data_IF_136347257020
#
_entry.id   IF_136347257020
#
_cell.length_a   1.000
_cell.length_b   1.000
_cell.length_c   1.000
_cell.angle_alpha   90.00
_cell.angle_beta   90.00
_cell.angle_gamma   90.00
#
_symmetry.space_group_name_H-M   'P 1'
#
loop_
_entity.id
_entity.type
_entity.pdbx_description
1 polymer ?
#
# COMPACT_ATOMS: atom_id res chain seq x y z
N UNK A 1 -17.17 -8.62 14.48
CA UNK A 1 -17.01 -7.61 13.36
C UNK A 1 -17.60 -7.82 11.96
N UNK A 2 -17.84 -7.06 11.21
CA UNK A 2 -18.14 -7.38 9.48
C UNK A 2 -17.09 -5.84 9.09
N UNK A 3 -16.33 -6.35 8.50
CA UNK A 3 -15.43 -6.12 7.52
C UNK A 3 -15.86 -5.98 5.94
N UNK A 4 -15.48 -4.58 5.32
CA UNK A 4 -15.83 -4.19 4.27
C UNK A 4 -13.98 -4.15 3.46
N UNK A 5 -14.00 -4.66 2.58
CA UNK A 5 -12.31 -4.96 1.99
C UNK A 5 -12.62 -4.71 0.64
N UNK A 6 -11.86 -4.39 -0.22
CA UNK A 6 -11.05 -4.11 -1.56
C UNK A 6 -9.88 -5.31 -1.55
N UNK A 7 -9.57 -6.12 -2.49
CA UNK A 7 -8.85 -6.71 -2.58
C UNK A 7 -7.96 -6.07 -4.28
N UNK A 8 -6.82 -5.71 -4.81
CA UNK A 8 -6.93 -4.89 -5.80
C UNK A 8 -5.12 -5.14 -6.13
N UNK A 9 -5.09 -5.14 -7.47
CA UNK A 9 -3.72 -5.75 -7.84
C UNK A 9 -3.64 -5.35 -9.20
N UNK A 10 -2.13 -5.11 -10.25
CA UNK A 10 -2.08 -5.03 -11.49
C UNK A 10 -1.76 -6.40 -12.31
N UNK A 11 -2.15 -6.36 -13.49
CA UNK A 11 -1.87 -7.49 -14.41
C UNK A 11 -1.41 -7.28 -15.56
N UNK A 12 -0.84 -8.20 -16.18
CA UNK A 12 -0.23 -7.99 -17.43
C UNK A 12 -1.05 -8.90 -18.41
N UNK A 13 -1.14 -8.80 -19.71
CA UNK A 13 -1.68 -10.01 -20.39
C UNK A 13 -0.79 -11.24 -20.84
N UNK A 14 0.12 -11.73 -20.20
CA UNK A 14 1.06 -12.57 -19.97
C UNK A 14 0.56 -13.89 -18.30
N UNK A 15 -0.35 -13.17 -17.62
CA UNK A 15 -1.14 -13.71 -16.99
C UNK A 15 0.21 -13.86 -15.56
N UNK A 16 1.18 -12.19 -16.24
CA UNK A 16 1.65 -11.97 -14.25
C UNK A 16 1.28 -11.31 -13.84
N UNK A 17 1.26 -11.03 -12.33
CA UNK A 17 0.75 -9.88 -11.86
C UNK A 17 1.79 -9.05 -10.98
N UNK A 18 1.51 -8.02 -10.42
CA UNK A 18 1.99 -7.29 -8.92
C UNK A 18 1.77 -7.86 -7.40
N UNK A 19 2.22 -7.26 -6.45
CA UNK A 19 1.51 -7.42 -5.31
C UNK A 19 -0.21 -7.41 -5.17
N UNK A 20 -0.81 -8.59 -4.53
CA UNK A 20 -1.86 -8.08 -3.85
C UNK A 20 -2.41 -7.23 -2.57
N UNK A 21 -2.43 -5.91 -2.91
CA UNK A 21 -2.89 -5.20 -1.93
C UNK A 21 -4.42 -5.59 -1.17
N UNK A 22 -4.58 -5.06 0.30
CA UNK A 22 -5.84 -5.68 0.53
C UNK A 22 -6.28 -4.16 1.17
N UNK A 23 -7.04 -3.01 0.87
CA UNK A 23 -7.89 -1.63 1.64
C UNK A 23 -8.75 -2.30 2.46
N UNK A 24 -9.26 -1.72 3.73
CA UNK A 24 -10.78 -2.67 4.50
C UNK A 24 -10.86 -1.56 5.63
N UNK A 25 -12.12 -1.38 6.36
CA UNK A 25 -12.48 -0.73 7.10
C UNK A 25 -13.26 -1.72 8.00
N UNK A 26 -13.09 -1.91 9.32
CA UNK A 26 -13.92 -2.10 10.60
C UNK A 26 -15.28 -1.84 10.57
N UNK A 27 -16.26 -2.18 10.48
CA UNK A 27 -17.82 -1.92 10.71
C UNK A 27 -18.50 -2.41 11.94
N UNK A 28 -19.10 -1.30 12.40
CA UNK A 28 -20.25 -1.39 13.68
C UNK A 28 -19.45 -1.06 15.04
N UNK A 29 -18.04 -0.41 14.94
CA UNK A 29 -17.32 0.00 16.44
C UNK A 29 -18.08 1.97 16.24
N UNK A 30 -18.33 2.22 15.45
CA UNK A 30 -18.24 3.87 15.33
C UNK A 30 -17.35 4.84 14.75
N UNK A 31 -15.98 4.01 14.04
CA UNK A 31 -14.99 4.50 13.84
C UNK A 31 -14.49 4.57 11.85
N UNK A 32 -14.08 5.31 11.96
CA UNK A 32 -13.69 5.79 10.65
C UNK A 32 -12.00 5.51 10.26
N UNK A 33 -11.80 4.21 10.82
CA UNK A 33 -10.28 4.01 10.63
C UNK A 33 -10.50 3.22 9.45
N UNK A 34 -9.52 3.39 7.99
CA UNK A 34 -9.06 2.42 6.96
C UNK A 34 -7.66 1.91 7.37
N UNK A 35 -7.52 0.77 6.66
CA UNK A 35 -6.42 0.26 7.05
C UNK A 35 -5.86 -0.16 5.73
N UNK A 36 -4.32 -0.64 5.28
CA UNK A 36 -3.84 -1.34 4.20
C UNK A 36 -2.96 -1.56 4.33
N UNK A 37 -2.78 -2.54 3.49
CA UNK A 37 -1.58 -3.74 3.70
C UNK A 37 -1.01 -4.18 2.03
N UNK A 38 0.09 -4.66 1.81
CA UNK A 38 0.38 -5.60 1.20
C UNK A 38 0.43 -7.35 1.45
N UNK A 39 -0.35 -8.07 0.42
CA UNK A 39 -0.29 -9.44 0.93
C UNK A 39 0.53 -10.36 0.60
N UNK A 40 1.67 -10.11 -0.09
CA UNK A 40 3.31 -10.83 0.13
C UNK A 40 3.92 -10.65 1.26
N UNK A 41 3.52 -9.21 1.94
CA UNK A 41 4.72 -9.10 3.32
C UNK A 41 3.66 -9.75 4.62
N UNK A 42 2.24 -10.86 4.50
CA UNK A 42 1.90 -11.31 5.32
C UNK A 42 1.28 -11.05 6.28
N UNK A 43 0.54 -10.77 6.99
CA UNK A 43 -0.27 -9.51 7.92
C UNK A 43 1.04 -8.81 8.65
N UNK A 44 2.24 -9.06 8.42
CA UNK A 44 3.25 -8.50 9.19
C UNK A 44 3.74 -6.55 9.27
N UNK A 45 3.14 -5.90 8.43
CA UNK A 45 2.98 -4.39 8.08
C UNK A 45 1.90 -3.91 7.38
N UNK A 46 1.21 -3.04 8.51
CA UNK A 46 0.20 -2.23 7.64
C UNK A 46 -0.02 -1.05 7.91
N UNK A 47 -0.60 -0.37 7.52
CA UNK A 47 -0.75 1.33 7.18
C UNK A 47 -2.03 0.92 7.75
N UNK A 48 -2.12 2.09 9.12
CA UNK A 48 -3.36 2.14 9.38
C UNK A 48 -3.59 4.26 9.58
N UNK A 49 -4.75 4.20 9.02
CA UNK A 49 -5.73 5.63 8.61
C UNK A 49 -6.59 5.87 10.26
N UNK A 50 -6.08 6.00 11.36
CA UNK A 50 -7.52 6.33 12.37
C UNK A 50 -7.99 7.47 12.29
N UNK A 51 -9.11 7.77 12.64
CA UNK A 51 -10.10 8.27 12.45
C UNK A 51 -9.53 9.83 13.38
N UNK A 52 -9.20 9.86 14.44
CA UNK A 52 -8.12 10.62 15.07
C UNK A 52 -7.26 11.75 14.31
N UNK A 53 -6.79 11.06 13.07
CA UNK A 53 -5.71 11.20 12.68
C UNK A 53 -4.08 11.29 12.54
N UNK A 54 -4.10 10.13 13.68
CA UNK A 54 -2.91 9.99 14.21
C UNK A 54 -2.96 8.49 12.98
N UNK A 55 -1.74 8.91 11.94
CA UNK A 55 -1.55 7.80 11.01
C UNK A 55 -0.22 7.05 11.40
N UNK A 56 -0.37 5.98 10.47
CA UNK A 56 1.53 4.99 10.83
C UNK A 56 1.10 4.12 9.93
N UNK A 57 2.58 3.40 9.75
CA UNK A 57 3.14 2.64 9.05
C UNK A 57 3.54 1.81 10.17
N UNK A 58 3.13 0.41 10.63
CA UNK A 58 3.63 -0.66 11.80
C UNK A 58 3.76 -1.86 11.37
N UNK A 59 4.78 -2.56 12.05
CA UNK A 59 4.84 -3.68 12.06
C UNK A 59 3.56 -4.62 13.11
N UNK A 60 3.30 -5.57 12.81
CA UNK A 60 2.21 -6.27 13.72
C UNK A 60 3.23 -6.72 15.03
N UNK A 61 2.81 -6.91 16.29
CA UNK A 61 3.45 -6.75 17.83
C UNK A 61 3.92 -8.30 17.74
N UNK A 62 3.13 -9.17 17.55
CA UNK A 62 3.34 -10.77 18.01
C UNK A 62 3.72 -11.24 16.50
N UNK A 63 3.76 -10.39 15.04
CA UNK A 63 5.20 -11.26 14.36
C UNK A 63 6.10 -10.75 14.86
N UNK A 64 6.66 -9.57 15.64
CA UNK A 64 7.55 -8.97 15.44
C UNK A 64 8.22 -9.80 16.70
N UNK A 65 7.59 -10.22 17.87
CA UNK A 65 7.95 -10.96 18.50
C UNK A 65 8.13 -12.27 18.34
N UNK A 66 7.38 -12.73 17.53
CA UNK A 66 8.08 -14.51 17.21
C UNK A 66 8.84 -14.54 15.90
N UNK A 67 9.23 -13.61 15.17
CA UNK A 67 9.92 -13.02 13.79
C UNK A 67 11.71 -12.09 14.05
N UNK A 68 11.84 -11.99 15.03
CA UNK A 68 12.98 -11.41 15.71
C UNK A 68 13.50 -11.98 16.72
N UNK A 69 14.92 -12.11 16.33
CA UNK A 69 15.73 -13.17 17.78
C UNK A 69 16.66 -12.29 18.25
N UNK A 70 17.25 -11.54 18.01
CA UNK A 70 18.46 -9.95 18.02
C UNK A 70 17.68 -8.75 18.21
N UNK A 71 18.34 -8.39 19.28
CA UNK A 71 18.13 -6.78 19.55
C UNK A 71 18.38 -5.57 18.73
N UNK A 72 16.85 -5.91 17.81
CA UNK A 72 16.26 -4.81 16.78
C UNK A 72 15.69 -3.82 17.17
N UNK A 73 15.86 -2.54 17.24
CA UNK A 73 15.13 -1.09 16.82
C UNK A 73 13.46 -1.05 16.89
N UNK A 74 13.24 -2.72 16.16
CA UNK A 74 11.78 -2.97 15.59
C UNK A 74 11.42 -3.54 16.78
N UNK A 75 12.04 -3.90 18.06
CA UNK A 75 11.32 -4.23 19.38
C UNK A 75 10.84 -3.36 20.22
N UNK A 76 11.65 -2.88 19.74
CA UNK A 76 11.22 -0.95 21.14
C UNK A 76 10.76 -0.49 20.36
N UNK A 77 10.67 -0.39 18.91
CA UNK A 77 9.47 0.81 18.13
C UNK A 77 9.20 -0.09 16.95
N UNK A 78 7.80 -0.53 17.13
CA UNK A 78 7.42 -1.35 15.65
C UNK A 78 6.67 -0.42 14.42
N UNK A 79 6.82 0.68 14.87
CA UNK A 79 6.10 1.68 13.43
C UNK A 79 7.46 1.88 12.70
N UNK A 80 7.50 1.89 11.62
CA UNK A 80 8.18 2.40 10.64
C UNK A 80 7.88 3.97 10.11
N UNK A 81 6.73 4.41 10.57
CA UNK A 81 6.64 5.49 9.93
C UNK A 81 5.50 6.46 10.76
N UNK A 82 5.16 7.59 11.52
CA UNK A 82 4.12 7.85 12.08
C UNK A 82 3.93 9.00 11.26
N UNK A 83 2.45 10.26 10.98
CA UNK A 83 2.19 11.16 10.65
C UNK A 83 1.03 11.99 10.73
N UNK A 84 0.63 12.88 11.36
CA UNK A 84 -0.43 13.32 11.19
C UNK A 84 -1.41 13.57 9.51
N UNK A 85 -3.17 13.33 9.72
CA UNK A 85 -4.02 13.20 8.66
C UNK A 85 -3.09 14.56 7.99
N UNK A 86 -2.69 14.82 6.51
CA UNK A 86 -2.64 15.52 5.39
C UNK A 86 -3.95 16.06 5.29
N UNK A 87 -3.50 17.60 5.05
CA UNK A 87 -4.42 19.02 5.10
C UNK A 87 -5.26 18.29 3.64
N UNK A 88 -7.05 18.81 3.77
CA UNK A 88 -7.49 18.55 2.27
C UNK A 88 -7.11 19.14 1.34
N UNK A 89 -7.11 18.01 0.37
CA UNK A 89 -7.10 18.64 -1.44
C UNK A 89 -8.28 19.60 -1.76
N UNK A 90 -9.27 19.42 -0.87
CA UNK A 90 -10.55 20.35 -1.24
C UNK A 90 -11.53 19.82 0.07
N UNK A 91 -12.53 21.01 -0.13
CA UNK A 91 -13.12 20.50 1.44
C UNK A 91 -13.71 18.98 1.65
N UNK A 92 -13.42 18.55 2.30
CA UNK A 92 -13.50 17.13 2.75
C UNK A 92 -12.92 15.87 1.81
N UNK A 93 -12.17 16.44 1.39
CA UNK A 93 -11.45 15.52 1.00
C UNK A 93 -9.70 15.33 1.04
N UNK A 94 -9.19 14.10 1.66
CA UNK A 94 -8.21 13.83 1.97
C UNK A 94 -7.28 12.88 1.07
N UNK A 95 -6.30 13.28 0.33
CA UNK A 95 -5.59 12.54 -0.54
C UNK A 95 -4.64 11.45 0.93
N UNK A 96 -5.00 10.36 0.72
CA UNK A 96 -4.32 9.28 2.32
C UNK A 96 -2.96 9.08 1.68
N UNK A 97 -3.02 8.01 1.22
CA UNK A 97 -2.14 7.43 0.46
C UNK A 97 -1.93 7.26 -1.49
N UNK A 98 -0.61 6.57 -1.41
CA UNK A 98 -0.10 6.43 -3.05
C UNK A 98 0.45 4.98 -2.40
N UNK A 99 -0.20 4.34 -3.97
CA UNK A 99 0.58 3.10 -4.00
C UNK A 99 1.33 3.02 -5.63
N UNK A 100 2.84 2.71 -5.45
CA UNK A 100 3.33 2.95 -6.62
C UNK A 100 3.74 1.76 -7.83
N UNK A 101 3.46 1.09 -8.42
CA UNK A 101 3.77 -0.40 -8.87
C UNK A 101 3.75 0.15 -10.38
N UNK A 102 5.50 -0.36 -10.58
CA UNK A 102 5.94 0.06 -11.72
C UNK A 102 5.94 -0.91 -12.88
N UNK A 103 5.97 -1.14 -14.51
CA UNK A 103 5.77 -2.23 -14.95
C UNK A 103 6.29 -3.38 -14.81
N UNK A 104 7.78 -3.38 -14.60
CA UNK A 104 8.94 -4.13 -14.31
C UNK A 104 8.60 -5.07 -12.67
N UNK A 105 7.62 -4.20 -12.22
CA UNK A 105 6.98 -5.41 -10.72
C UNK A 105 6.55 -6.52 -11.68
N UNK A 106 5.86 -6.66 -12.66
CA UNK A 106 4.26 -7.24 -12.75
C UNK A 106 4.95 -8.66 -13.56
N UNK A 107 5.55 -9.30 -12.34
CA UNK A 107 6.33 -10.69 -12.45
C UNK A 107 6.07 -11.97 -11.52
N UNK A 108 4.92 -11.74 -11.03
CA UNK A 108 4.63 -12.89 -10.30
C UNK A 108 3.59 -14.00 -11.17
N UNK A 109 3.81 -15.02 -11.27
CA UNK A 109 2.46 -15.54 -12.07
C UNK A 109 1.34 -15.74 -11.26
N UNK A 110 0.17 -15.43 -11.60
CA UNK A 110 -1.44 -16.06 -11.58
C UNK A 110 -1.39 -16.74 -10.92
N UNK A 111 -2.29 -17.30 -9.64
CA UNK A 111 -2.37 -18.55 -9.21
C UNK A 111 -3.88 -18.59 -9.43
N UNK A 112 -4.53 -19.83 -8.85
CA UNK A 112 -5.70 -20.10 -8.37
C UNK A 112 -5.84 -19.99 -7.06
N UNK A 113 -4.96 -19.64 -6.35
CA UNK A 113 -4.72 -19.02 -4.78
C UNK A 113 -5.37 -17.84 -4.59
N UNK A 114 -4.81 -17.03 -5.65
CA UNK A 114 -5.36 -15.58 -5.79
C UNK A 114 -6.61 -15.31 -5.07
N UNK A 115 -6.88 -13.95 -4.66
CA UNK A 115 -8.19 -14.44 -3.92
C UNK A 115 -9.11 -14.01 -5.30
N UNK A 116 -10.21 -14.73 -5.39
CA UNK A 116 -11.09 -14.29 -6.44
C UNK A 116 -12.13 -12.68 -6.47
N UNK A 117 -11.97 -11.99 -5.56
CA UNK A 117 -12.55 -10.98 -5.44
C UNK A 117 -11.49 -9.76 -5.68
N UNK A 118 -10.68 -10.46 -6.20
CA UNK A 118 -9.50 -9.07 -6.71
C UNK A 118 -9.83 -8.38 -7.87
N UNK A 119 -9.62 -6.97 -7.89
CA UNK A 119 -9.95 -6.12 -8.87
C UNK A 119 -8.76 -6.01 -9.67
N UNK A 120 -8.46 -6.02 -10.56
CA UNK A 120 -7.43 -6.26 -11.76
C UNK A 120 -7.17 -5.07 -12.28
N UNK A 121 -6.21 -4.21 -11.95
CA UNK A 121 -5.75 -3.36 -13.39
C UNK A 121 -4.74 -3.72 -14.23
N UNK A 122 -4.84 -3.11 -15.55
CA UNK A 122 -3.93 -3.78 -16.81
C UNK A 122 -2.78 -3.27 -16.46
N UNK A 123 -1.94 -3.77 -16.83
CA UNK A 123 -0.21 -3.07 -16.43
C UNK A 123 -0.18 -1.97 -17.33
N UNK A 124 0.70 -1.01 -16.99
CA UNK A 124 0.93 0.20 -17.33
C UNK A 124 2.10 -0.07 -19.19
N UNK A 125 2.28 0.42 -19.68
CA UNK A 125 3.56 0.81 -20.66
C UNK A 125 4.67 0.35 -20.13
N UNK A 126 5.61 0.14 -20.82
CA UNK A 126 7.00 -0.17 -20.75
C UNK A 126 7.50 1.32 -20.04
N UNK A 127 8.21 1.25 -19.35
CA UNK A 127 8.85 2.67 -18.28
C UNK A 127 7.75 3.75 -17.63
N UNK A 128 6.76 3.24 -17.75
CA UNK A 128 5.20 3.28 -16.85
C UNK A 128 5.44 2.63 -15.22
N UNK A 129 4.31 3.54 -14.83
CA UNK A 129 3.93 2.80 -13.39
C UNK A 129 2.31 2.85 -13.27
N UNK A 130 1.29 2.62 -12.47
CA UNK A 130 0.32 2.98 -12.03
C UNK A 130 0.67 3.32 -10.69
N UNK A 131 -0.25 4.28 -10.40
CA UNK A 131 -0.36 5.61 -9.15
C UNK A 131 -1.76 4.90 -8.85
N UNK A 132 -1.77 4.44 -7.91
CA UNK A 132 -3.39 3.96 -7.25
C UNK A 132 -3.72 4.65 -5.93
N UNK A 133 -4.38 5.57 -5.87
CA UNK A 133 -4.70 6.52 -4.44
C UNK A 133 -5.91 6.38 -3.80
N UNK A 134 -5.78 6.23 -2.75
CA UNK A 134 -6.92 6.41 -1.62
C UNK A 134 -6.90 8.19 -1.53
N UNK A 135 -8.53 8.12 -1.25
CA UNK A 135 -9.01 9.33 -0.73
C UNK A 135 -9.63 8.90 0.35
N UNK A 136 -9.74 9.82 1.53
CA UNK A 136 -10.81 9.60 2.39
C UNK A 136 -11.79 10.96 2.28
N UNK A 137 -13.14 10.84 1.90
CA UNK A 137 -14.06 11.69 1.88
C UNK A 137 -15.07 12.06 2.70
N UNK A 138 -15.21 13.17 3.31
CA UNK A 138 -16.54 13.62 4.31
C UNK A 138 -17.59 13.18 4.00
N UNK A 139 -18.74 13.19 4.72
CA UNK A 139 -20.11 12.95 4.61
C UNK A 139 -20.69 13.96 3.36
N UNK A 140 -20.25 15.31 3.63
CA UNK A 140 -20.73 16.54 2.94
C UNK A 140 -19.59 16.54 1.57
N UNK A 141 -19.32 15.90 1.43
CA UNK A 141 -17.99 15.79 -0.18
C UNK A 141 -19.23 15.97 -0.94
N UNK A 142 -19.25 16.47 -1.80
CA UNK A 142 -20.47 16.93 -3.45
C UNK A 142 -19.44 16.72 -4.33
N UNK A 143 -19.74 15.35 -5.30
CA UNK A 143 -18.77 14.80 -6.44
C UNK A 143 -19.95 13.65 -7.36
N UNK A 144 -19.97 14.39 -8.38
CA UNK A 144 -20.70 13.92 -9.58
C UNK A 144 -20.44 12.26 -9.98
N UNK A 145 -18.95 12.08 -9.00
CA UNK A 145 -18.45 10.99 -9.96
C UNK A 145 -17.27 10.35 -8.54
N UNK A 146 -16.19 10.37 -9.04
CA UNK A 146 -15.18 9.85 -8.02
C UNK A 146 -13.64 11.15 -7.99
N UNK A 147 -13.20 11.48 -7.03
CA UNK A 147 -12.61 12.64 -7.42
C UNK A 147 -11.49 12.41 -8.07
N UNK A 148 -10.59 13.18 -8.86
CA UNK A 148 -9.88 13.26 -10.00
C UNK A 148 -10.21 12.55 -11.03
N UNK A 149 -11.53 12.71 -11.38
CA UNK A 149 -12.13 12.12 -12.54
C UNK A 149 -11.98 13.06 -13.95
N UNK A 150 -12.45 14.17 -13.76
CA UNK A 150 -12.49 14.96 -14.71
C UNK A 150 -11.39 15.99 -14.75
N UNK A 151 -10.61 16.02 -14.01
CA UNK A 151 -9.19 17.20 -13.52
C UNK A 151 -7.93 16.06 -13.91
N UNK A 152 -7.81 14.88 -13.63
CA UNK A 152 -6.95 13.99 -13.73
C UNK A 152 -7.02 13.43 -14.66
N UNK A 153 -8.16 12.67 -15.18
CA UNK A 153 -8.24 11.30 -15.84
C UNK A 153 -8.44 10.19 -14.86
N UNK A 154 -8.31 10.28 -13.79
CA UNK A 154 -8.39 9.47 -12.36
C UNK A 154 -9.47 7.81 -13.17
N UNK A 155 -9.06 7.24 -13.12
CA UNK A 155 -9.77 5.75 -13.12
C UNK A 155 -10.26 5.38 -11.79
N UNK A 156 -11.95 5.48 -11.41
CA UNK A 156 -11.91 4.49 -10.48
C UNK A 156 -11.58 3.06 -10.30
N UNK A 157 -11.43 2.23 -9.23
CA UNK A 157 -11.15 1.10 -9.22
C UNK A 157 -11.99 0.13 -8.17
N UNK A 158 -12.58 1.18 -7.31
CA UNK A 158 -13.71 0.71 -6.22
C UNK A 158 -13.86 2.24 -5.33
N UNK A 159 -14.63 1.86 -4.45
CA UNK A 159 -14.96 2.51 -3.52
C UNK A 159 -15.81 1.64 -2.48
N UNK A 160 -15.71 2.17 -1.19
CA UNK A 160 -16.89 1.82 -0.30
C UNK A 160 -17.09 2.77 0.92
N UNK A 161 -18.16 2.73 1.36
CA UNK A 161 -18.38 4.02 2.50
C UNK A 161 -17.92 2.99 3.62
N UNK A 162 -17.43 4.25 4.42
CA UNK A 162 -16.92 3.94 6.04
C UNK A 162 -17.88 4.51 6.76
N UNK A 163 -17.92 4.47 8.32
CA UNK A 163 -19.22 4.73 9.39
C UNK A 163 -19.12 5.86 9.23
N UNK A 164 -20.41 6.44 9.52
CA UNK A 164 -20.42 8.13 9.57
C UNK A 164 -20.78 8.57 8.43
N UNK A 165 -21.29 7.97 7.21
CA UNK A 165 -20.70 8.73 6.10
C UNK A 165 -19.64 8.81 5.21
N UNK A 166 -18.43 8.82 5.95
CA UNK A 166 -17.20 8.50 5.37
C UNK A 166 -17.13 7.68 4.13
N UNK A 167 -16.43 7.86 3.33
CA UNK A 167 -16.10 6.82 2.49
C UNK A 167 -14.54 7.14 1.60
N UNK A 168 -14.28 5.52 1.20
CA UNK A 168 -12.77 5.53 0.92
C UNK A 168 -12.80 5.30 0.01
N UNK A 169 -12.35 6.36 -1.46
CA UNK A 169 -12.21 6.16 -2.72
C UNK A 169 -10.94 5.25 -3.27
N UNK A 170 -10.97 4.53 -4.13
CA UNK A 170 -9.03 4.22 -4.53
C UNK A 170 -9.34 4.10 -6.68
N UNK A 171 -8.91 5.09 -6.70
CA UNK A 171 -8.82 5.58 -7.63
C UNK A 171 -7.37 5.31 -8.54
N UNK A 172 -7.17 5.18 -9.86
CA UNK A 172 -5.78 5.08 -10.08
C UNK A 172 -5.57 5.67 -11.51
N UNK A 173 -4.34 5.99 -11.91
CA UNK A 173 -3.65 6.56 -13.48
C UNK A 173 -2.42 5.93 -13.94
N UNK A 174 -2.41 5.94 -14.54
CA UNK A 174 -0.53 5.88 -15.31
C UNK A 174 0.39 6.63 -15.25
N UNK A 175 1.03 6.90 -14.43
CA UNK A 175 2.61 7.89 -14.87
C UNK A 175 3.67 7.21 -14.90
N UNK A 176 4.49 8.34 -15.41
CA UNK A 176 5.86 7.87 -15.64
C UNK A 176 6.55 7.47 -14.33
N UNK A 177 7.63 5.77 -14.48
CA UNK A 177 8.09 5.33 -13.69
C UNK A 177 8.91 6.34 -12.60
N UNK A 178 8.81 6.23 -11.53
CA UNK A 178 9.28 6.87 -10.51
C UNK A 178 11.34 6.49 -10.79
N UNK A 179 12.03 7.22 -10.54
CA UNK A 179 13.45 7.49 -10.55
C UNK A 179 13.74 6.60 -8.85
N UNK A 180 14.64 5.69 -8.90
CA UNK A 180 14.72 5.35 -7.10
C UNK A 180 16.29 5.49 -7.54
N UNK A 181 16.93 6.32 -6.29
CA UNK A 181 18.20 6.14 -6.58
C UNK A 181 18.68 4.80 -5.76
N UNK A 182 20.03 4.15 -5.42
CA UNK A 182 20.33 2.90 -4.77
C UNK A 182 20.38 3.51 -3.32
N UNK A 183 20.14 2.77 -2.69
CA UNK A 183 20.16 2.65 -1.16
C UNK A 183 21.22 1.76 -0.38
N UNK A 184 21.71 2.60 0.72
CA UNK A 184 22.56 1.73 1.70
C UNK A 184 21.98 1.83 3.08
N UNK A 185 22.43 0.72 3.86
CA UNK A 185 21.58 0.68 4.88
C UNK A 185 21.90 -0.81 5.52
N UNK A 186 21.52 -1.19 7.20
CA UNK A 186 21.91 -2.46 7.35
C UNK A 186 20.11 -3.05 6.98
N UNK A 187 20.42 -4.31 6.36
CA UNK A 187 19.11 -4.86 6.29
C UNK A 187 19.24 -6.05 7.92
N UNK A 188 17.65 -5.73 8.44
CA UNK A 188 17.39 -6.73 9.43
C UNK A 188 16.49 -7.67 8.84
N UNK A 189 16.98 -9.04 9.57
CA UNK A 189 16.40 -10.10 8.75
C UNK A 189 15.05 -10.30 9.69
N UNK A 190 13.99 -11.24 9.56
CA UNK A 190 12.92 -12.05 10.07
C UNK A 190 13.69 -13.77 10.04
N UNK A 191 13.50 -14.10 11.33
CA UNK A 191 13.67 -15.56 11.40
C UNK A 191 13.53 -16.64 10.05
N UNK A 192 12.23 -16.11 9.58
CA UNK A 192 11.45 -17.24 8.77
C UNK A 192 12.23 -16.61 7.12
N UNK A 193 13.26 -15.58 7.21
CA UNK A 193 13.50 -14.50 5.69
C UNK A 193 14.59 -15.35 5.76
N UNK A 194 15.49 -15.25 6.88
CA UNK A 194 17.08 -15.09 6.63
C UNK A 194 17.31 -16.64 6.16
N UNK A 195 16.80 -18.09 6.20
CA UNK A 195 17.19 -19.26 4.74
C UNK A 195 16.90 -18.71 3.50
N UNK A 196 16.25 -17.57 3.04
CA UNK A 196 15.40 -17.98 1.76
C UNK A 196 16.50 -16.36 1.35
N UNK A 197 17.28 -16.10 2.18
CA UNK A 197 18.03 -14.55 1.23
C UNK A 197 19.41 -15.44 0.79
N UNK A 198 19.67 -16.33 1.19
CA UNK A 198 21.07 -17.20 0.79
C UNK A 198 20.64 -17.34 -0.38
N UNK A 199 19.50 -17.83 -0.91
CA UNK A 199 19.18 -18.45 -2.33
C UNK A 199 18.85 -17.49 -3.67
N UNK A 200 18.64 -16.67 -3.01
CA UNK A 200 17.72 -15.48 -4.26
C UNK A 200 18.44 -14.59 -4.36
N UNK A 201 19.12 -13.80 -5.27
CA UNK A 201 19.60 -12.59 -5.76
C UNK A 201 18.48 -11.47 -6.23
N UNK A 202 17.40 -11.81 -6.38
CA UNK A 202 15.94 -11.13 -6.77
C UNK A 202 14.92 -11.03 -5.71
N UNK A 203 14.63 -9.95 -5.26
CA UNK A 203 14.05 -9.33 -4.13
C UNK A 203 12.36 -8.58 -4.30
N UNK A 204 11.52 -8.67 -3.64
CA UNK A 204 10.75 -7.64 -3.96
C UNK A 204 10.75 -6.81 -2.74
N UNK A 205 10.56 -5.42 -2.45
CA UNK A 205 10.06 -4.70 -1.61
C UNK A 205 9.18 -3.72 -1.83
N UNK A 206 8.84 -3.24 -0.81
CA UNK A 206 7.11 -2.08 0.00
C UNK A 206 8.59 -0.66 0.25
N UNK A 207 9.03 0.03 -0.68
CA UNK A 207 9.78 1.50 0.07
C UNK A 207 8.62 2.39 0.40
N UNK A 208 8.92 2.79 1.82
CA UNK A 208 8.09 3.93 2.05
C UNK A 208 8.96 5.39 1.80
N UNK A 209 8.25 6.04 1.85
CA UNK A 209 8.12 7.54 1.34
C UNK A 209 7.36 8.88 1.47
N UNK A 210 7.57 9.51 1.52
CA UNK A 210 6.67 10.93 2.03
C UNK A 210 6.57 11.68 0.79
N UNK A 211 5.04 12.29 0.58
CA UNK A 211 5.09 13.20 -0.81
C UNK A 211 5.19 14.64 -0.71
N UNK A 212 5.08 15.75 -1.18
CA UNK A 212 5.37 17.16 -1.09
C UNK A 212 4.20 17.82 -0.44
N UNK A 213 2.66 16.78 -0.70
CA UNK A 213 1.30 16.97 -0.33
C UNK A 213 0.91 16.44 1.53
N UNK A 214 2.51 15.65 2.03
CA UNK A 214 2.36 14.73 3.31
C UNK A 214 1.67 13.91 2.94
N UNK A 215 0.89 13.54 2.00
CA UNK A 215 0.77 11.57 1.97
C UNK A 215 1.84 10.98 2.00
N UNK A 216 1.68 9.74 2.14
CA UNK A 216 2.93 8.59 2.25
C UNK A 216 2.78 7.84 0.41
N UNK A 217 3.78 7.59 0.06
CA UNK A 217 4.04 6.89 -0.91
C UNK A 217 4.44 5.22 -0.22
N UNK A 218 4.11 3.92 -0.85
CA UNK A 218 4.10 2.60 -0.75
C UNK A 218 4.37 2.63 -2.07
N UNK A 219 5.96 2.42 -2.15
CA UNK A 219 6.62 1.65 -3.75
C UNK A 219 7.02 0.11 -3.82
N UNK A 220 6.03 -0.13 -4.43
CA UNK A 220 6.88 -1.84 -5.10
C UNK A 220 7.73 -1.72 -5.84
N UNK A 221 8.88 -2.42 -5.80
CA UNK A 221 10.07 -2.99 -6.98
C UNK A 221 10.80 -4.29 -6.52
N UNK A 222 11.23 -4.32 -7.86
CA UNK A 222 12.48 -5.53 -7.38
C UNK A 222 13.85 -4.44 -7.33
N UNK A 223 14.12 -5.44 -6.01
CA UNK A 223 15.74 -4.68 -5.62
C UNK A 223 16.61 -6.03 -5.26
N UNK A 224 17.74 -5.68 -5.95
CA UNK A 224 19.22 -6.73 -5.90
C UNK A 224 20.03 -5.95 -4.51
N UNK A 225 20.21 -6.93 -3.21
CA UNK A 225 21.02 -6.65 -2.57
C UNK A 225 22.29 -6.92 -2.67
N UNK A 226 22.99 -5.94 -2.41
CA UNK A 226 24.38 -6.32 -2.84
C UNK A 226 25.68 -6.29 -1.33
N UNK A 227 26.10 -7.02 -1.00
CA UNK A 227 26.76 -7.09 0.35
C UNK A 227 27.90 -6.50 0.27
N UNK A 228 28.04 -5.71 0.64
CA UNK A 228 29.62 -5.06 0.99
C UNK A 228 30.29 -5.62 1.92
N UNK A 229 31.61 -6.99 2.08
CA UNK A 229 32.56 -7.12 2.33
C UNK A 229 33.20 -6.17 3.52
#
# INVERSE_FOLDING_TARGET
MPEVAIHFAVKNSLGNRSSIWKCWANMGNGKNDVYVTNRAIGKAVKTSLHESGSWHIAFDSRFLKEEIQEESRLLSNRFVDRWSRPAEIGAGCTLALRIIIPEDTITIPMRNTDPNSTVWISAPPSGKAVEIVLLLTAPHFKTLGWPGRDTMGAQLLESFQIENGYRCWIVYYVIDKPKMDPRKGVPTYFKSGKRNIQKSRKYRAVIFSESKDGSRILFECNVQIQMTS
#
